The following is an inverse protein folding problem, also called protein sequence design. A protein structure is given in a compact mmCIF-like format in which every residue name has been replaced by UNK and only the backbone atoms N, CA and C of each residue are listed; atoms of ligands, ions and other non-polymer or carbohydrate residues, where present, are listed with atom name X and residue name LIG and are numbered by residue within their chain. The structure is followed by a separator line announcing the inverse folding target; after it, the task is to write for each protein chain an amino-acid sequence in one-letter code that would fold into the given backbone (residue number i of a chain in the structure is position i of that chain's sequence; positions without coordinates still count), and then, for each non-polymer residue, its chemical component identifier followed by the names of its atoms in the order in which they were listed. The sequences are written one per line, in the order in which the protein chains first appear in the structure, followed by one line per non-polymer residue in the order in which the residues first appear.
data_IF_610284592454
#
_entry.id   IF_610284592454
#
_cell.length_a   1.000
_cell.length_b   1.000
_cell.length_c   1.000
_cell.angle_alpha   90.00
_cell.angle_beta   90.00
_cell.angle_gamma   90.00
#
_symmetry.space_group_name_H-M   'P 1'
#
loop_
_entity.id
_entity.type
_entity.pdbx_description
1 polymer ?
#
# COMPACT_ATOMS: atom_id res chain seq x y z
N UNK A 1 -9.06 17.45 9.79
CA UNK A 1 -9.07 17.89 11.41
C UNK A 1 -10.37 17.26 12.54
N UNK A 2 -11.79 17.58 11.80
CA UNK A 2 -12.59 16.80 12.77
C UNK A 2 -12.51 15.65 13.16
N UNK A 3 -11.80 14.58 12.32
CA UNK A 3 -11.68 13.40 12.80
C UNK A 3 -10.95 13.46 14.02
N UNK A 4 -9.63 14.18 13.59
CA UNK A 4 -8.41 14.17 14.36
C UNK A 4 -8.96 14.66 15.80
N UNK A 5 -9.70 15.98 15.62
CA UNK A 5 -10.49 16.36 17.35
C UNK A 5 -10.81 15.53 17.83
N UNK A 6 -11.79 14.51 17.19
CA UNK A 6 -13.16 13.53 17.82
C UNK A 6 -12.01 12.25 18.37
N UNK A 7 -10.70 11.83 17.81
CA UNK A 7 -9.91 11.10 18.54
C UNK A 7 -9.17 11.11 19.15
N UNK A 8 -9.44 12.44 19.33
CA UNK A 8 -8.44 12.97 20.35
C UNK A 8 -8.90 12.95 21.82
N UNK A 9 -10.68 13.76 21.85
CA UNK A 9 -11.22 13.18 22.99
C UNK A 9 -11.42 12.05 23.26
N UNK A 10 -11.32 10.88 22.50
CA UNK A 10 -11.25 9.37 23.04
C UNK A 10 -10.03 8.88 23.80
N UNK A 11 -8.87 9.86 23.84
CA UNK A 11 -7.64 9.70 24.42
C UNK A 11 -7.02 8.71 23.21
N UNK A 12 -6.87 8.50 22.20
CA UNK A 12 -6.40 7.47 21.65
C UNK A 12 -4.77 7.95 21.31
N UNK A 13 -3.69 7.56 21.11
CA UNK A 13 -2.57 8.11 20.22
C UNK A 13 -2.79 8.13 18.72
N UNK A 14 -2.36 9.36 18.27
CA UNK A 14 -2.48 9.09 16.44
C UNK A 14 -1.29 10.05 16.15
N UNK A 15 -0.45 9.16 15.15
CA UNK A 15 0.23 9.50 14.64
C UNK A 15 -0.05 9.92 13.51
N UNK A 16 0.46 11.41 12.56
CA UNK A 16 0.31 11.61 11.56
C UNK A 16 1.20 11.49 10.12
N UNK A 17 0.69 10.73 9.15
CA UNK A 17 1.80 10.45 7.98
C UNK A 17 1.07 11.86 7.34
N UNK A 18 2.22 12.19 6.11
CA UNK A 18 1.83 12.72 4.90
C UNK A 18 2.07 12.19 3.83
N UNK A 19 2.53 10.40 3.66
CA UNK A 19 2.62 9.92 1.93
C UNK A 19 3.16 8.34 2.98
N UNK A 20 2.47 7.37 2.15
CA UNK A 20 3.05 5.99 2.38
C UNK A 20 1.63 5.21 2.72
N UNK A 21 0.21 5.39 2.72
CA UNK A 21 -0.99 5.23 2.30
C UNK A 21 -0.89 3.56 2.62
N UNK A 22 -0.40 2.44 1.56
CA UNK A 22 -0.20 1.13 1.86
C UNK A 22 0.72 0.94 2.43
N UNK A 23 2.18 1.42 2.83
CA UNK A 23 2.69 1.04 3.91
C UNK A 23 1.58 1.12 5.82
N UNK A 24 0.97 2.36 5.53
CA UNK A 24 0.60 2.75 6.74
C UNK A 24 -0.45 1.32 7.00
N UNK A 25 -1.35 0.78 5.97
CA UNK A 25 -2.30 -0.22 6.16
C UNK A 25 -1.69 -1.71 6.21
N UNK A 26 -0.70 -1.80 5.90
CA UNK A 26 -0.09 -2.97 5.93
C UNK A 26 0.74 -2.98 7.45
N UNK A 27 1.28 -2.15 8.18
CA UNK A 27 1.12 -2.00 9.96
C UNK A 27 0.37 -2.04 10.47
N UNK A 28 -1.20 -1.56 9.98
CA UNK A 28 -2.39 -2.18 10.69
C UNK A 28 -2.33 -3.72 11.17
N UNK A 29 -1.96 -4.24 9.59
CA UNK A 29 -2.37 -5.36 9.35
C UNK A 29 -1.28 -6.42 9.93
N UNK A 30 -0.18 -6.07 10.08
CA UNK A 30 1.07 -6.68 11.19
C UNK A 30 0.79 -6.43 12.48
N UNK A 31 -0.45 -5.84 13.05
CA UNK A 31 -0.92 -5.42 14.79
C UNK A 31 0.45 -4.28 14.86
N UNK A 32 1.17 -3.76 14.13
CA UNK A 32 2.23 -2.31 14.91
C UNK A 32 1.24 -1.08 14.95
N UNK A 33 -0.06 -1.29 14.77
CA UNK A 33 -1.03 -0.04 14.87
C UNK A 33 -2.51 -0.80 15.08
N UNK A 34 -3.26 -0.45 15.63
CA UNK A 34 -4.84 -0.90 15.37
C UNK A 34 -5.61 -0.32 14.53
N UNK A 35 -5.23 1.07 13.86
CA UNK A 35 -6.54 1.62 12.88
C UNK A 35 -5.55 2.48 11.69
N UNK A 36 -5.96 2.49 10.43
CA UNK A 36 -5.34 3.44 9.85
C UNK A 36 -6.65 4.25 9.11
N UNK A 37 -6.76 5.27 8.70
CA UNK A 37 -7.39 6.33 8.15
C UNK A 37 -6.82 7.08 7.44
N UNK A 38 -7.21 7.07 5.68
CA UNK A 38 -6.24 8.08 5.10
C UNK A 38 -7.60 8.09 3.51
N UNK A 39 -6.95 9.71 2.95
CA UNK A 39 -7.87 9.61 1.37
C UNK A 39 -6.34 9.61 0.31
N UNK A 40 -6.48 8.75 -0.19
CA UNK A 40 -5.88 8.09 -1.25
C UNK A 40 -6.02 7.87 -2.55
N UNK A 41 -5.52 7.37 -3.73
CA UNK A 41 -5.92 7.33 -5.16
C UNK A 41 -6.32 6.27 -5.18
N UNK A 42 -7.54 5.73 -5.90
CA UNK A 42 -8.51 4.18 -5.98
C UNK A 42 -7.21 3.39 -6.49
N UNK A 43 -6.05 3.47 -7.10
CA UNK A 43 -5.64 2.47 -7.78
C UNK A 43 -4.41 1.62 -5.84
N UNK A 44 -3.98 3.14 -5.26
CA UNK A 44 -3.72 2.33 -4.22
C UNK A 44 -4.47 1.77 -3.11
N UNK A 45 -5.42 2.20 -2.85
CA UNK A 45 -6.50 1.22 -1.99
C UNK A 45 -6.91 -0.17 -2.57
N UNK A 46 -6.26 -0.32 -3.72
CA UNK A 46 -6.74 -1.89 -4.39
C UNK A 46 -5.40 -2.41 -3.91
N UNK A 47 -4.16 -1.97 -3.99
CA UNK A 47 -3.09 -2.10 -3.86
C UNK A 47 -3.03 -2.69 -2.45
N UNK A 48 -3.27 -1.73 -1.55
CA UNK A 48 -3.54 -1.85 0.21
C UNK A 48 -4.31 -3.00 0.51
N UNK A 49 -5.78 -3.26 -0.31
CA UNK A 49 -6.91 -4.21 0.18
C UNK A 49 -6.28 -5.81 -0.15
N UNK A 50 -5.00 -5.39 -1.33
CA UNK A 50 -4.57 -7.11 -1.68
C UNK A 50 -3.65 -7.41 -0.81
N UNK A 51 -2.97 -6.60 -0.05
CA UNK A 51 -2.03 -6.42 0.42
C UNK A 51 -2.71 -7.09 2.23
N UNK A 52 -3.43 -6.33 2.28
CA UNK A 52 -4.22 -6.87 3.76
C UNK A 52 -4.90 -7.99 3.98
N UNK A 53 -5.29 -8.27 2.82
CA UNK A 53 -5.99 -9.33 2.16
C UNK A 53 -5.15 -10.43 2.52
N UNK A 54 -4.16 -10.55 1.94
CA UNK A 54 -3.19 -11.53 2.23
C UNK A 54 -2.71 -11.62 3.48
N UNK A 55 -3.02 -10.58 4.31
CA UNK A 55 -2.15 -10.66 6.13
C UNK A 55 -3.53 -10.96 6.40
N UNK A 56 -4.81 -11.33 6.32
CA UNK A 56 -5.96 -11.58 7.30
C UNK A 56 -6.57 -10.39 7.64
N UNK A 57 -6.55 -9.52 7.38
CA UNK A 57 -6.50 -7.95 7.76
C UNK A 57 -8.13 -7.48 7.00
N UNK A 58 -8.17 -6.64 7.59
CA UNK A 58 -9.47 -5.90 7.81
C UNK A 58 -9.23 -4.60 6.43
N UNK A 59 -10.12 -4.83 5.65
CA UNK A 59 -9.95 -3.11 4.48
C UNK A 59 -11.71 -2.57 3.99
N UNK A 60 -11.73 -1.60 4.42
CA UNK A 60 -12.81 -0.50 3.60
C UNK A 60 -12.37 0.72 3.50
N UNK A 61 -13.17 0.61 2.34
CA UNK A 61 -12.92 2.02 1.48
C UNK A 61 -14.31 2.89 0.64
N UNK A 62 -14.33 3.90 0.21
CA UNK A 62 -15.32 4.45 -0.03
C UNK A 62 -14.92 5.67 -1.45
N UNK A 63 -15.64 5.87 -2.43
CA UNK A 63 -15.18 7.04 -3.71
C UNK A 63 -15.35 8.44 -2.58
N UNK A 64 -14.51 8.95 -2.98
CA UNK A 64 -14.40 10.50 -2.55
C UNK A 64 -14.06 10.99 -3.75
N UNK A 65 -14.67 12.30 -4.22
CA UNK A 65 -14.85 12.57 -5.05
C UNK A 65 -14.64 14.85 -4.72
N UNK A 66 -13.61 15.31 -5.34
CA UNK A 66 -13.07 16.62 -4.96
C UNK A 66 -13.88 17.33 -5.82
N UNK A 67 -14.92 17.02 -7.07
CA UNK A 67 -15.30 17.56 -8.18
C UNK A 67 -16.42 16.76 -8.84
N UNK A 68 -17.99 17.76 -8.98
CA UNK A 68 -18.61 16.99 -10.01
C UNK A 68 -18.42 16.28 -11.35
N UNK A 69 -17.18 16.66 -11.71
CA UNK A 69 -16.92 15.98 -13.62
C UNK A 69 -15.88 15.13 -12.56
N UNK A 70 -15.57 14.67 -11.91
CA UNK A 70 -14.97 13.57 -11.19
C UNK A 70 -15.73 12.29 -10.73
N UNK A 71 -16.25 12.89 -10.51
CA UNK A 71 -17.59 12.23 -9.54
C UNK A 71 -18.69 11.27 -10.97
N UNK A 72 -19.19 12.59 -11.62
CA UNK A 72 -19.69 11.95 -13.12
C UNK A 72 -19.04 10.96 -13.94
N UNK A 73 -17.73 11.06 -14.24
CA UNK A 73 -16.75 10.56 -15.13
C UNK A 73 -16.80 8.99 -14.28
N UNK A 74 -16.72 8.62 -12.90
CA UNK A 74 -16.73 7.71 -12.20
C UNK A 74 -17.95 6.79 -12.05
N UNK A 75 -19.04 7.77 -12.33
CA UNK A 75 -20.74 6.64 -12.26
C UNK A 75 -20.62 6.47 -13.76
N UNK A 76 -20.14 6.64 -14.78
CA UNK A 76 -19.62 6.01 -16.11
C UNK A 76 -18.82 5.09 -16.41
N UNK A 77 -18.09 4.67 -15.36
CA UNK A 77 -17.05 3.71 -15.48
C UNK A 77 -17.17 3.14 -14.47
N UNK A 78 -17.57 3.04 -13.26
CA UNK A 78 -18.03 2.07 -12.35
C UNK A 78 -19.37 1.92 -12.08
N UNK A 79 -20.20 0.63 -11.65
CA UNK A 79 -21.24 -0.03 -11.37
C UNK A 79 -21.18 0.65 -10.03
N UNK A 80 -20.40 0.81 -9.18
CA UNK A 80 -20.52 1.47 -7.75
C UNK A 80 -21.26 2.50 -7.54
N UNK A 81 -22.28 2.74 -6.69
CA UNK A 81 -23.08 3.81 -6.11
C UNK A 81 -22.25 4.87 -5.50
N UNK A 82 -22.59 6.34 -5.45
CA UNK A 82 -21.64 7.42 -4.71
C UNK A 82 -21.92 6.45 -3.07
N UNK A 83 -20.48 7.15 -2.44
CA UNK A 83 -20.83 6.67 -1.13
C UNK A 83 -20.96 5.34 -0.23
N UNK A 84 -21.16 4.21 -1.60
CA UNK A 84 -21.26 3.39 -1.16
C UNK A 84 -19.69 2.53 -0.23
N UNK A 85 -19.89 1.87 0.89
CA UNK A 85 -19.22 1.51 1.48
C UNK A 85 -18.31 -0.52 0.39
N UNK A 86 -16.93 0.00 0.25
CA UNK A 86 -16.35 -1.03 -0.88
C UNK A 86 -15.28 -1.88 0.20
N UNK A 87 -15.58 -3.24 0.15
CA UNK A 87 -15.29 -4.34 1.10
C UNK A 87 -14.13 -4.39 0.39
N UNK A 88 -13.02 -5.01 1.32
CA UNK A 88 -11.80 -5.66 0.46
C UNK A 88 -12.01 -6.97 -0.59
N UNK A 89 -13.01 -7.55 -0.67
CA UNK A 89 -13.42 -8.66 -1.47
C UNK A 89 -14.26 -7.99 -2.93
N UNK A 90 -14.64 -6.70 -2.72
CA UNK A 90 -15.09 -5.73 -4.27
C UNK A 90 -13.42 -5.42 -4.65
N UNK A 91 -12.67 -4.75 -4.00
CA UNK A 91 -11.53 -3.79 -4.28
C UNK A 91 -10.53 -5.46 -4.62
N UNK A 92 -10.22 -6.25 -4.03
CA UNK A 92 -9.23 -7.70 -4.63
C UNK A 92 -10.39 -8.95 -4.83
N UNK A 93 -11.01 -9.08 -5.49
CA UNK A 93 -12.40 -9.89 -6.05
C UNK A 93 -11.53 -11.06 -6.30
N UNK A 94 -10.14 -10.83 -6.34
CA UNK A 94 -9.48 -12.53 -7.12
C UNK A 94 -8.77 -12.80 -5.82
N UNK A 95 -8.78 -14.43 -5.68
CA UNK A 95 -7.99 -15.05 -4.93
C UNK A 95 -6.67 -15.47 -4.70
N UNK A 96 -6.26 -15.59 -6.32
CA UNK A 96 -5.34 -15.77 -7.18
C UNK A 96 -4.44 -14.45 -7.07
N UNK A 97 -3.98 -13.19 -6.25
CA UNK A 97 -2.93 -12.42 -6.14
C UNK A 97 -2.00 -12.72 -5.40
N UNK A 98 -0.74 -11.93 -5.74
CA UNK A 98 0.51 -11.52 -5.36
C UNK A 98 0.38 -9.94 -5.04
N UNK A 99 1.57 -9.67 -4.06
CA UNK A 99 1.67 -8.46 -3.63
C UNK A 99 2.85 -8.29 -3.25
N UNK A 100 4.21 -7.49 -4.26
CA UNK A 100 5.27 -6.84 -4.06
C UNK A 100 5.39 -6.04 -3.64
N UNK A 101 6.25 -5.18 -2.50
CA UNK A 101 6.86 -4.55 -2.86
C UNK A 101 8.19 -4.40 -2.14
N UNK A 102 9.17 -3.34 -2.54
CA UNK A 102 10.59 -3.18 -2.35
C UNK A 102 10.94 -1.74 -1.99
N UNK A 103 11.84 -1.69 -0.46
CA UNK A 103 11.85 -0.54 -0.06
C UNK A 103 13.35 0.43 -1.33
N UNK A 104 12.69 1.71 -1.37
CA UNK A 104 13.52 1.86 -2.10
C UNK A 104 14.50 3.51 -1.41
N UNK A 105 13.19 3.90 -0.23
CA UNK A 105 13.80 4.72 1.06
C UNK A 105 13.89 4.11 1.83
N UNK A 106 14.34 4.55 3.22
CA UNK A 106 14.10 4.17 4.15
C UNK A 106 12.55 3.96 4.93
N UNK A 107 11.61 3.23 5.50
CA UNK A 107 10.39 3.30 5.65
C UNK A 107 10.29 2.02 6.64
N UNK A 108 9.04 1.70 6.47
CA UNK A 108 8.27 -0.06 7.14
C UNK A 108 9.51 -1.32 6.09
N UNK A 109 9.55 -0.92 5.02
CA UNK A 109 10.75 -1.81 4.46
C UNK A 109 11.69 -0.96 4.49
N UNK A 110 12.81 -1.59 4.69
CA UNK A 110 14.38 -0.88 4.94
C UNK A 110 14.66 -0.61 3.26
N UNK A 111 15.22 0.75 3.11
CA UNK A 111 15.12 1.30 1.75
C UNK A 111 16.22 0.55 0.79
N UNK A 112 16.94 0.86 -0.27
CA UNK A 112 18.33 0.81 -0.93
C UNK A 112 19.29 0.59 0.03
N UNK A 113 20.08 -0.21 0.35
CA UNK A 113 21.27 0.30 1.31
C UNK A 113 22.72 0.23 0.17
N UNK A 114 23.65 0.78 -0.12
CA UNK A 114 24.70 1.07 -0.88
C UNK A 114 26.16 1.15 0.12
N UNK A 115 26.79 0.03 0.02
CA UNK A 115 27.78 -0.11 0.51
C UNK A 115 29.24 -0.49 -0.15
N UNK A 116 29.93 0.54 -0.48
CA UNK A 116 31.17 0.07 -1.42
C UNK A 116 30.53 0.08 -3.06
N UNK A 117 30.55 -1.22 -3.60
CA UNK A 117 30.85 -1.84 -4.74
C UNK A 117 29.21 -2.94 -4.39
N UNK A 118 28.46 -3.12 -3.43
CA UNK A 118 27.36 -3.96 -3.22
C UNK A 118 26.08 -3.08 -3.27
N UNK A 119 24.96 -3.06 -3.56
CA UNK A 119 23.86 -2.49 -3.54
C UNK A 119 22.71 -3.88 -2.76
N UNK A 120 22.04 -3.56 -1.98
CA UNK A 120 21.27 -4.58 -1.27
C UNK A 120 19.89 -4.01 -1.14
N UNK A 121 18.87 -5.00 -1.36
CA UNK A 121 17.35 -4.52 -1.36
C UNK A 121 16.99 -4.96 -0.29
N UNK A 122 15.71 -4.80 0.16
CA UNK A 122 14.52 -5.49 0.79
C UNK A 122 13.47 -5.59 0.35
N UNK A 123 12.44 -6.65 0.17
CA UNK A 123 11.86 -7.02 -0.65
C UNK A 123 10.63 -7.84 0.67
N UNK A 124 9.31 -7.37 0.29
CA UNK A 124 8.24 -8.23 0.74
C UNK A 124 7.40 -8.62 -0.02
N UNK A 125 6.96 -10.02 0.07
CA UNK A 125 5.93 -10.55 -1.06
C UNK A 125 4.87 -11.26 -0.33
N UNK A 126 3.77 -11.11 -0.43
CA UNK A 126 2.11 -11.50 -0.31
C UNK A 126 1.77 -12.73 -1.15
N UNK A 127 1.45 -13.75 -0.82
CA UNK A 127 0.88 -14.56 -1.95
C UNK A 127 -0.67 -14.38 -1.22
N UNK A 128 -1.30 -14.03 -1.61
CA UNK A 128 -3.32 -13.98 -1.15
C UNK A 128 -3.41 -15.27 -0.86
N UNK A 129 -3.14 -16.14 -2.38
CA UNK A 129 -3.98 -17.83 -2.17
C UNK A 129 -3.19 -18.33 -1.41
N UNK A 130 -2.09 -18.13 -0.97
CA UNK A 130 -1.15 -19.64 -0.16
C UNK A 130 -1.22 -19.12 1.56
N UNK A 131 -1.55 -17.80 1.23
CA UNK A 131 -1.51 -16.77 2.82
C UNK A 131 -0.09 -17.29 3.12
N UNK A 132 0.79 -17.27 1.99
CA UNK A 132 2.38 -16.86 2.09
C UNK A 132 2.95 -15.39 2.29
N UNK A 133 3.86 -15.47 3.36
CA UNK A 133 4.36 -14.34 3.44
C UNK A 133 5.83 -14.50 3.59
N UNK A 134 7.10 -13.43 2.57
CA UNK A 134 7.97 -13.76 2.35
C UNK A 134 8.79 -12.43 2.13
N UNK A 135 9.61 -12.20 3.11
CA UNK A 135 10.95 -11.53 3.18
C UNK A 135 11.65 -11.62 2.67
N UNK A 136 12.25 -10.93 1.55
CA UNK A 136 13.51 -11.19 0.40
C UNK A 136 14.59 -10.17 0.62
N UNK A 137 15.98 -10.48 1.20
CA UNK A 137 17.14 -9.39 0.74
C UNK A 137 17.77 -9.86 -0.39
N UNK A 138 18.34 -9.15 -1.06
CA UNK A 138 18.72 -9.09 -1.81
C UNK A 138 20.20 -8.46 -2.31
N UNK A 139 20.76 -8.85 -2.85
CA UNK A 139 22.48 -7.94 -2.86
C UNK A 139 22.96 -8.00 -3.95
N UNK A 140 22.97 -7.05 -5.10
CA UNK A 140 23.34 -6.99 -6.57
C UNK A 140 25.06 -6.42 -6.35
N UNK A 141 25.79 -6.46 -7.74
CA UNK A 141 26.86 -5.45 -7.83
C UNK A 141 26.43 -4.44 -8.38
N UNK A 142 26.96 -3.10 -7.83
CA UNK A 142 26.57 -1.79 -8.50
C UNK A 142 27.19 -1.28 -9.48
N UNK A 143 28.46 -2.36 -10.24
CA UNK A 143 28.72 -2.13 -11.44
C UNK A 143 27.97 -3.04 -12.41
N UNK A 144 27.30 -3.36 -12.20
CA UNK A 144 26.56 -4.72 -12.61
C UNK A 144 24.88 -3.97 -13.32
N UNK A 145 24.29 -3.40 -12.12
CA UNK A 145 23.38 -2.27 -11.63
C UNK A 145 23.40 -1.18 -13.27
N UNK A 146 24.67 -0.57 -12.81
CA UNK A 146 25.01 0.80 -14.07
C UNK A 146 25.08 0.25 -15.43
N UNK A 147 25.63 -1.42 -15.97
CA UNK A 147 25.41 -1.89 -16.67
C UNK A 147 24.25 -2.26 -17.59
N UNK A 148 23.16 -2.66 -16.61
CA UNK A 148 21.63 -2.06 -17.01
C UNK A 148 20.84 -1.15 -17.16
N UNK A 149 21.30 -0.21 -16.81
CA UNK A 149 20.97 1.58 -17.14
C UNK A 149 21.91 1.82 -18.03
N UNK A 150 22.75 1.57 -18.18
CA UNK A 150 23.33 2.58 -19.58
C UNK A 150 22.84 1.68 -20.91
N UNK A 151 22.64 0.45 -20.65
CA UNK A 151 21.95 -0.04 -21.82
C UNK A 151 20.42 -0.02 -22.11
N UNK A 152 20.06 1.04 -21.76
CA UNK A 152 18.32 1.63 -21.65
C UNK A 152 17.57 0.33 -21.73
N UNK A 153 16.44 0.63 -20.66
CA UNK A 153 15.50 -0.57 -20.91
C UNK A 153 14.45 0.04 -22.09
N UNK A 154 15.08 -1.19 -23.02
CA UNK A 154 14.02 -0.70 -24.11
C UNK A 154 12.35 -1.49 -24.03
#
# INVERSE_FOLDING_TARGET
QYIVDELNDLNVDIEMISDGDVAASLRVATGEADLYMGIGSAPEGVIAATAVKGLGGFFEGRLHFHTKEAQERALLMSSHKIDEKINMDKLCSSTNSIFVATGVCDGWIPGVCIDGDVATTQSLIIDVQNNKIEKIKNRYSVKDINKYISKGVK
#
